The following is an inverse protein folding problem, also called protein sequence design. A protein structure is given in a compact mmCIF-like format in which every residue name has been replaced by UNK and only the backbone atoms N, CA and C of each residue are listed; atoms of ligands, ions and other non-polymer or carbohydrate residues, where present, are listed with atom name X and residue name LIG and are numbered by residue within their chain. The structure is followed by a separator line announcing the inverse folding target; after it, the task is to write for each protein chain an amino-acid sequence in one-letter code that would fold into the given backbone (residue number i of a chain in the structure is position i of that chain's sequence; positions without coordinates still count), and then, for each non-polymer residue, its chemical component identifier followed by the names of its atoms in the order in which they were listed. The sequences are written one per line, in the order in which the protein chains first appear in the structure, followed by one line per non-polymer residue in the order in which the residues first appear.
data_IF_403135006451
#
_entry.id   IF_403135006451
#
_cell.length_a   1.000
_cell.length_b   1.000
_cell.length_c   1.000
_cell.angle_alpha   90.00
_cell.angle_beta   90.00
_cell.angle_gamma   90.00
#
_symmetry.space_group_name_H-M   'P 1'
#
loop_
_entity.id
_entity.type
_entity.pdbx_description
1 polymer ?
#
# COMPACT_ATOMS: atom_id res chain seq x y z
N UNK A 1 -9.31 27.12 23.02
CA UNK A 1 -9.94 26.81 22.09
C UNK A 1 -10.75 25.82 21.86
N UNK A 2 -12.14 26.13 21.36
CA UNK A 2 -12.92 24.67 21.45
C UNK A 2 -12.72 24.06 20.47
N UNK A 3 -12.38 22.72 20.82
CA UNK A 3 -11.41 21.28 19.85
C UNK A 3 -13.37 21.56 18.54
N UNK A 4 -14.44 21.74 19.03
CA UNK A 4 -15.43 21.58 17.80
C UNK A 4 -15.25 22.76 17.16
N UNK A 5 -15.05 23.69 17.17
CA UNK A 5 -14.70 25.30 16.19
C UNK A 5 -13.61 24.91 15.38
N UNK A 6 -12.34 23.87 15.90
CA UNK A 6 -11.37 23.86 14.97
C UNK A 6 -11.41 22.39 14.03
N UNK A 7 -12.63 21.58 14.75
CA UNK A 7 -12.53 20.38 13.63
C UNK A 7 -13.23 21.21 12.25
N UNK A 8 -14.55 22.15 13.02
CA UNK A 8 -15.37 22.58 11.85
C UNK A 8 -14.36 23.25 10.76
N UNK A 9 -13.33 24.03 11.45
CA UNK A 9 -12.74 25.10 10.68
C UNK A 9 -11.36 24.08 9.68
N UNK A 10 -11.35 22.69 10.03
CA UNK A 10 -10.49 21.67 9.30
C UNK A 10 -11.19 20.98 8.02
N UNK A 11 -12.46 20.42 8.27
CA UNK A 11 -13.53 20.34 7.25
C UNK A 11 -13.59 21.37 6.30
N UNK A 12 -13.52 22.66 6.76
CA UNK A 12 -13.91 23.92 5.46
C UNK A 12 -13.08 24.14 5.08
N UNK A 13 -11.39 23.73 5.14
CA UNK A 13 -10.05 23.52 4.65
C UNK A 13 -10.15 22.24 3.38
N UNK A 14 -10.48 20.70 4.41
CA UNK A 14 -10.83 19.83 3.43
C UNK A 14 -11.44 19.70 2.11
N UNK A 15 -12.10 20.89 2.12
CA UNK A 15 -13.45 20.80 1.10
C UNK A 15 -13.06 21.51 0.02
N UNK A 16 -11.99 22.59 0.48
CA UNK A 16 -11.14 23.64 -0.59
C UNK A 16 -10.09 22.86 -1.34
N UNK A 17 -9.43 21.37 -0.73
CA UNK A 17 -8.54 20.74 -1.33
C UNK A 17 -9.62 19.77 -2.79
N UNK A 18 -8.56 19.64 -3.77
CA UNK A 18 -8.93 18.93 -4.88
C UNK A 18 -8.50 17.61 -4.68
N UNK A 19 -9.59 16.71 -4.03
CA UNK A 19 -9.43 14.97 -3.82
C UNK A 19 -9.37 14.84 -4.94
N UNK A 20 -8.38 13.77 -5.42
CA UNK A 20 -8.50 12.52 -7.06
C UNK A 20 -10.11 12.08 -6.99
N UNK A 21 -9.96 11.98 -8.36
CA UNK A 21 -11.40 11.58 -9.00
C UNK A 21 -11.71 9.74 -7.89
N UNK A 22 -12.58 9.09 -7.93
CA UNK A 22 -12.37 7.57 -7.29
C UNK A 22 -12.09 6.85 -8.45
N UNK A 23 -12.33 7.23 -9.68
CA UNK A 23 -11.58 6.19 -11.07
C UNK A 23 -10.05 6.27 -10.89
N UNK A 24 -9.18 7.34 -10.70
CA UNK A 24 -7.84 8.02 -10.85
C UNK A 24 -7.62 6.70 -9.43
N UNK A 25 -7.88 7.38 -7.93
CA UNK A 25 -7.59 6.25 -6.83
C UNK A 25 -7.65 4.64 -7.23
N UNK A 26 -8.76 4.27 -7.43
CA UNK A 26 -9.03 3.03 -7.83
C UNK A 26 -7.97 2.61 -9.29
N UNK A 27 -7.42 3.55 -9.70
CA UNK A 27 -6.14 3.32 -10.90
C UNK A 27 -5.12 2.99 -10.25
N UNK A 28 -4.61 4.19 -8.97
CA UNK A 28 -3.62 4.07 -8.12
C UNK A 28 -3.48 2.70 -7.57
N UNK A 29 -4.56 2.42 -6.98
CA UNK A 29 -4.50 1.04 -5.80
C UNK A 29 -4.33 0.24 -6.49
N UNK A 30 -4.66 -0.23 -7.81
CA UNK A 30 -4.58 -1.56 -8.34
C UNK A 30 -3.48 -1.55 -8.90
N UNK A 31 -2.48 -0.75 -9.39
CA UNK A 31 -1.25 -0.36 -9.78
C UNK A 31 -0.33 -0.76 -8.48
N UNK A 32 -0.70 -0.36 -7.17
CA UNK A 32 0.23 -0.33 -6.00
C UNK A 32 -0.02 -1.84 -5.72
N UNK A 33 -1.09 -2.74 -5.50
CA UNK A 33 -1.24 -3.96 -5.55
C UNK A 33 -1.18 -5.16 -6.54
N UNK A 34 -1.02 -4.67 -7.95
CA UNK A 34 -0.05 -5.22 -8.72
C UNK A 34 1.43 -5.70 -8.37
N UNK A 35 1.83 -4.31 -8.19
CA UNK A 35 3.47 -4.42 -7.55
C UNK A 35 3.56 -5.03 -6.47
N UNK A 36 2.98 -4.78 -5.58
CA UNK A 36 2.93 -5.73 -4.33
C UNK A 36 2.71 -7.31 -4.58
N UNK A 37 1.86 -7.75 -4.80
CA UNK A 37 1.66 -8.98 -5.14
C UNK A 37 2.87 -9.43 -6.28
N UNK A 38 3.33 -8.88 -7.63
CA UNK A 38 4.08 -9.56 -8.15
C UNK A 38 5.84 -9.87 -7.28
N UNK A 39 5.95 -8.48 -6.30
CA UNK A 39 7.17 -8.68 -5.24
C UNK A 39 6.79 -10.08 -3.85
N UNK A 40 5.86 -9.83 -3.68
CA UNK A 40 5.31 -11.27 -2.99
C UNK A 40 5.49 -12.60 -3.78
N UNK A 41 5.37 -12.76 -4.80
CA UNK A 41 5.29 -13.99 -5.27
C UNK A 41 7.15 -14.06 -5.77
N UNK A 42 7.90 -13.42 -5.94
CA UNK A 42 9.10 -13.26 -6.63
C UNK A 42 9.75 -13.64 -4.95
N UNK A 43 9.44 -13.03 -3.78
CA UNK A 43 10.27 -13.00 -2.43
C UNK A 43 9.71 -14.82 -1.94
N UNK A 44 8.89 -15.34 -2.45
CA UNK A 44 8.20 -17.04 -2.00
C UNK A 44 8.81 -17.49 -2.70
N UNK A 45 9.29 -17.58 -3.80
CA UNK A 45 9.78 -18.24 -4.98
C UNK A 45 11.71 -18.51 -4.20
N UNK A 46 12.12 -17.28 -4.06
CA UNK A 46 13.07 -17.36 -4.00
C UNK A 46 13.23 -17.91 -2.13
N UNK A 47 12.76 -17.68 -0.92
CA UNK A 47 12.36 -18.02 -0.02
C UNK A 47 12.71 -19.96 0.36
N UNK A 48 11.10 -20.01 -1.08
CA UNK A 48 11.38 -21.91 -1.17
C UNK A 48 12.45 -22.32 -2.08
N UNK A 49 13.56 -21.84 -2.89
CA UNK A 49 14.93 -21.89 -3.16
C UNK A 49 15.83 -21.69 -2.66
N UNK A 50 15.90 -21.12 -1.77
CA UNK A 50 17.35 -20.58 -0.64
C UNK A 50 17.08 -22.03 -0.01
N UNK A 51 15.74 -22.06 0.96
CA UNK A 51 15.51 -23.21 1.61
C UNK A 51 15.57 -24.62 1.32
N UNK A 52 15.59 -24.72 0.25
CA UNK A 52 15.95 -25.83 -0.89
C UNK A 52 17.20 -26.23 -0.73
N UNK A 53 17.98 -25.27 -1.36
CA UNK A 53 19.51 -25.15 -1.17
C UNK A 53 20.13 -25.64 -0.11
N UNK A 54 19.71 -25.06 0.83
CA UNK A 54 20.21 -24.67 2.24
C UNK A 54 19.99 -26.12 2.73
N UNK A 55 18.97 -26.96 2.62
CA UNK A 55 18.88 -28.53 3.48
C UNK A 55 19.34 -28.93 2.41
N UNK A 56 19.87 -29.45 1.32
CA UNK A 56 20.98 -29.94 0.30
C UNK A 56 21.83 -30.01 0.52
N UNK A 57 22.48 -28.49 1.01
CA UNK A 57 23.88 -28.10 1.38
C UNK A 57 24.58 -29.27 2.93
N UNK A 58 23.44 -28.35 3.76
CA UNK A 58 23.13 -28.82 4.77
C UNK A 58 23.25 -30.27 5.93
N UNK A 59 22.43 -30.83 5.26
CA UNK A 59 22.28 -32.10 5.30
C UNK A 59 22.76 -33.17 4.32
#
# INVERSE_FOLDING_TARGET
MKPVTFLKNVNREMKKVSWPRGRELTRYTITVVFTVAFVTVFFALIDLGITQLLNMLFE
#
